data_IF_101572783335
#
_entry.id   IF_101572783335
#
_cell.length_a   1.000
_cell.length_b   1.000
_cell.length_c   1.000
_cell.angle_alpha   90.00
_cell.angle_beta   90.00
_cell.angle_gamma   90.00
#
_symmetry.space_group_name_H-M   'P 1'
#
loop_
_entity.id
_entity.type
_entity.pdbx_description
1 polymer ?
#
# COMPACT_ATOMS: atom_id res chain seq x y z
N UNK A 1 -8.34 -39.71 -4.28
CA UNK A 1 -9.33 -38.49 -4.09
C UNK A 1 -9.84 -37.83 -5.36
N UNK A 2 -10.78 -38.63 -6.01
CA UNK A 2 -10.86 -37.27 -7.55
C UNK A 2 -11.94 -36.51 -7.46
N UNK A 3 -11.61 -35.37 -6.91
CA UNK A 3 -12.46 -33.91 -6.97
C UNK A 3 -13.03 -34.08 -8.57
N UNK A 4 -14.56 -34.12 -8.17
CA UNK A 4 -15.60 -34.18 -9.65
C UNK A 4 -15.51 -32.57 -9.95
N UNK A 5 -15.68 -32.59 -11.32
CA UNK A 5 -15.13 -31.60 -12.51
C UNK A 5 -16.19 -30.30 -11.81
N UNK A 6 -17.22 -31.09 -11.23
CA UNK A 6 -18.53 -29.67 -10.72
C UNK A 6 -18.11 -29.13 -9.81
N UNK A 7 -17.21 -29.73 -8.71
CA UNK A 7 -17.53 -28.94 -7.20
C UNK A 7 -16.23 -27.77 -8.05
N UNK A 8 -15.46 -28.02 -8.97
CA UNK A 8 -14.56 -26.92 -9.32
C UNK A 8 -14.98 -25.71 -9.69
N UNK A 9 -16.08 -25.78 -11.03
CA UNK A 9 -17.13 -24.76 -11.59
C UNK A 9 -17.96 -24.26 -10.66
N UNK A 10 -18.43 -24.87 -9.80
CA UNK A 10 -19.04 -24.39 -8.63
C UNK A 10 -18.43 -23.15 -7.48
N UNK A 11 -17.38 -23.27 -7.31
CA UNK A 11 -16.35 -23.00 -6.51
C UNK A 11 -15.66 -21.26 -7.09
N UNK A 12 -15.71 -21.86 -8.48
CA UNK A 12 -14.76 -20.63 -9.25
C UNK A 12 -16.17 -19.62 -9.73
N UNK A 13 -17.72 -20.13 -10.03
CA UNK A 13 -18.84 -19.30 -9.85
C UNK A 13 -19.03 -18.45 -8.61
N UNK A 14 -18.86 -19.55 -7.24
CA UNK A 14 -19.24 -18.69 -5.71
C UNK A 14 -17.99 -17.71 -6.03
N UNK A 15 -16.72 -17.76 -6.03
CA UNK A 15 -15.75 -17.00 -5.60
C UNK A 15 -16.07 -15.62 -6.67
N UNK A 16 -16.52 -16.14 -8.10
CA UNK A 16 -16.88 -14.87 -8.70
C UNK A 16 -17.35 -14.03 -8.35
N UNK A 17 -18.93 -14.59 -7.95
CA UNK A 17 -19.83 -13.86 -7.07
C UNK A 17 -19.43 -13.18 -6.05
N UNK A 18 -18.33 -13.93 -5.53
CA UNK A 18 -18.01 -13.02 -4.15
C UNK A 18 -17.45 -12.33 -4.46
N UNK A 19 -16.51 -12.43 -5.67
CA UNK A 19 -15.92 -11.06 -6.03
C UNK A 19 -16.74 -9.81 -6.06
N UNK A 20 -17.62 -10.08 -7.08
CA UNK A 20 -19.11 -9.05 -7.54
C UNK A 20 -19.68 -8.61 -6.28
N UNK A 21 -19.94 -9.51 -5.23
CA UNK A 21 -20.47 -9.01 -4.20
C UNK A 21 -19.45 -7.90 -3.27
N UNK A 22 -18.03 -8.27 -3.11
CA UNK A 22 -17.26 -7.23 -2.90
C UNK A 22 -17.20 -5.69 -3.38
N UNK A 23 -17.80 -5.67 -4.40
CA UNK A 23 -18.25 -3.91 -5.05
C UNK A 23 -19.80 -3.55 -4.66
N UNK A 24 -20.44 -4.87 -4.00
CA UNK A 24 -21.65 -3.63 -2.98
C UNK A 24 -20.98 -2.90 -1.93
N UNK A 25 -20.67 -1.64 -2.02
CA UNK A 25 -19.54 -1.07 -1.38
C UNK A 25 -20.29 -0.70 0.32
N UNK A 26 -21.67 -0.95 0.17
CA UNK A 26 -22.56 -0.30 1.82
C UNK A 26 -22.33 -0.89 2.53
N UNK A 27 -21.60 0.12 3.70
CA UNK A 27 -21.52 -0.67 4.93
C UNK A 27 -20.12 -0.96 5.21
N UNK A 28 -19.05 -0.81 4.22
CA UNK A 28 -17.73 -1.78 4.41
C UNK A 28 -17.08 -0.46 5.03
N UNK A 29 -17.18 0.58 4.36
CA UNK A 29 -16.18 1.77 5.06
C UNK A 29 -16.71 2.65 5.50
N UNK A 30 -16.37 3.56 6.41
CA UNK A 30 -16.39 4.63 7.75
C UNK A 30 -16.67 5.80 6.87
N UNK A 31 -16.32 5.86 5.15
CA UNK A 31 -16.28 7.06 5.01
C UNK A 31 -16.15 6.66 3.33
N UNK A 32 -16.55 7.30 2.34
CA UNK A 32 -17.02 7.24 1.23
C UNK A 32 -15.34 6.78 0.48
N UNK A 33 -15.45 6.14 -0.66
CA UNK A 33 -14.17 5.83 -1.30
C UNK A 33 -14.16 7.33 -2.43
N UNK A 34 -13.22 7.74 -3.05
CA UNK A 34 -12.83 8.45 -3.98
C UNK A 34 -12.67 7.29 -5.25
N UNK A 35 -12.24 8.59 -6.31
CA UNK A 35 -11.40 7.76 -7.22
C UNK A 35 -9.81 8.50 -6.86
N UNK A 36 -8.64 8.08 -7.91
CA UNK A 36 -7.35 8.65 -7.70
C UNK A 36 -7.60 9.52 -8.14
N UNK A 37 -8.40 9.47 -9.04
CA UNK A 37 -8.30 11.34 -9.95
C UNK A 37 -8.26 12.34 -8.91
N UNK A 38 -9.43 12.50 -7.73
CA UNK A 38 -10.18 13.05 -6.48
C UNK A 38 -9.08 12.84 -5.18
N UNK A 39 -8.42 11.89 -5.45
CA UNK A 39 -7.75 11.37 -4.01
C UNK A 39 -6.29 12.21 -4.12
N UNK A 40 -5.81 12.44 -5.91
CA UNK A 40 -4.43 13.07 -6.23
C UNK A 40 -4.72 14.73 -6.26
N UNK A 41 -5.80 14.93 -7.03
CA UNK A 41 -6.26 15.96 -7.13
C UNK A 41 -7.06 17.25 -6.00
N UNK A 42 -8.13 16.57 -5.25
CA UNK A 42 -8.95 17.34 -4.19
C UNK A 42 -7.65 17.76 -3.45
N UNK A 43 -8.45 19.30 -2.68
CA UNK A 43 -7.47 19.94 -1.78
C UNK A 43 -8.32 19.32 -0.47
N UNK A 44 -8.77 18.31 -0.47
CA UNK A 44 -9.66 17.82 0.91
C UNK A 44 -8.72 16.11 0.89
N UNK A 45 -7.65 15.83 -0.15
CA UNK A 45 -7.24 14.69 -0.24
C UNK A 45 -5.86 15.20 -0.23
N UNK A 46 -5.20 14.86 -1.37
CA UNK A 46 -3.63 15.53 -1.37
C UNK A 46 -3.03 16.60 -2.29
N UNK A 47 -3.43 17.61 -2.38
CA UNK A 47 -3.82 18.87 -3.17
C UNK A 47 -3.19 18.61 -4.17
N UNK A 48 -2.63 17.73 -5.09
CA UNK A 48 -1.20 17.99 -5.63
C UNK A 48 -1.56 18.02 -7.22
N UNK A 49 -2.83 18.96 -7.63
CA UNK A 49 -3.25 19.17 -8.59
C UNK A 49 -2.63 19.82 -9.67
N UNK A 50 -2.05 20.92 -8.78
CA UNK A 50 -0.78 21.95 -10.25
C UNK A 50 0.88 21.36 -9.75
N UNK A 51 1.02 20.16 -9.02
CA UNK A 51 2.19 19.63 -8.92
C UNK A 51 2.14 17.81 -10.06
N UNK A 52 1.43 17.66 -9.95
CA UNK A 52 1.55 16.00 -10.56
C UNK A 52 1.31 16.35 -12.58
N UNK A 53 1.70 15.90 -13.39
CA UNK A 53 2.20 15.40 -14.60
C UNK A 53 0.74 14.74 -14.99
N UNK A 54 -0.08 15.58 -15.68
CA UNK A 54 -0.79 14.20 -16.39
C UNK A 54 -0.43 13.39 -16.99
N UNK A 55 0.72 13.06 -17.24
CA UNK A 55 1.24 11.39 -17.32
C UNK A 55 1.27 10.72 -16.47
N UNK A 56 1.85 11.22 -15.25
CA UNK A 56 1.63 10.61 -14.17
C UNK A 56 0.73 10.46 -13.49
N UNK A 57 -0.35 11.24 -13.50
CA UNK A 57 -1.61 10.97 -12.87
C UNK A 57 -2.40 10.08 -13.95
N UNK A 58 -2.42 9.52 -14.84
CA UNK A 58 -2.79 8.91 -15.64
C UNK A 58 -2.30 7.15 -15.58
N UNK A 59 -0.94 7.06 -15.66
CA UNK A 59 -0.23 5.60 -14.61
C UNK A 59 -0.76 6.13 -13.44
N UNK A 60 -1.08 6.81 -12.48
CA UNK A 60 -1.32 6.38 -11.04
C UNK A 60 -3.02 5.79 -11.21
N UNK A 61 -3.47 6.81 -12.07
CA UNK A 61 -4.66 5.94 -12.45
C UNK A 61 -5.03 4.25 -13.22
N UNK A 62 -4.18 3.82 -13.78
CA UNK A 62 -3.65 2.90 -14.50
C UNK A 62 -3.59 1.91 -13.35
N UNK A 63 -2.33 2.01 -12.50
CA UNK A 63 -2.39 0.84 -11.78
C UNK A 63 -3.05 0.87 -10.43
N UNK A 64 -3.98 1.96 -9.87
CA UNK A 64 -4.93 2.14 -9.00
C UNK A 64 -6.05 1.24 -9.47
N UNK A 65 -6.51 0.81 -10.69
CA UNK A 65 -7.08 -0.47 -11.35
C UNK A 65 -7.65 -1.75 -10.50
N UNK A 66 -8.50 -2.19 -9.44
CA UNK A 66 -8.65 -3.37 -8.87
C UNK A 66 -8.22 -4.59 -9.47
N UNK A 67 -8.35 -4.65 -10.75
CA UNK A 67 -7.96 -5.69 -11.38
C UNK A 67 -6.53 -5.94 -11.73
N UNK A 68 -5.73 -4.87 -11.88
CA UNK A 68 -4.17 -5.04 -11.89
C UNK A 68 -3.69 -5.19 -9.97
N UNK A 69 -3.31 -6.70 -10.52
CA UNK A 69 -2.63 -7.20 -9.03
C UNK A 69 -1.05 -7.14 -9.14
N UNK A 70 -0.26 -6.67 -10.26
CA UNK A 70 1.07 -6.19 -10.00
C UNK A 70 1.36 -5.41 -11.64
N UNK A 71 2.06 -4.53 -11.49
CA UNK A 71 2.43 -3.60 -12.47
C UNK A 71 4.03 -3.70 -12.29
N UNK A 72 4.28 -4.04 -13.76
CA UNK A 72 6.27 -3.59 -13.61
C UNK A 72 6.22 -2.34 -14.57
N UNK A 73 7.14 -1.46 -14.19
CA UNK A 73 7.25 0.08 -14.35
C UNK A 73 8.63 0.43 -15.44
N UNK A 74 8.94 0.36 -16.28
CA UNK A 74 10.10 0.86 -17.37
C UNK A 74 9.96 2.36 -17.43
N UNK A 75 10.99 2.98 -16.07
CA UNK A 75 10.74 4.65 -16.39
C UNK A 75 12.16 5.64 -16.30
N UNK A 76 12.23 6.02 -16.94
CA UNK A 76 13.52 6.76 -17.11
C UNK A 76 13.75 7.32 -15.70
N UNK A 77 15.01 7.95 -15.66
CA UNK A 77 15.27 9.09 -14.41
C UNK A 77 15.06 10.28 -14.82
N UNK A 78 14.08 10.70 -13.88
CA UNK A 78 13.31 12.36 -14.13
C UNK A 78 11.69 12.05 -13.95
N UNK A 79 11.07 10.86 -14.52
CA UNK A 79 9.86 10.57 -14.65
C UNK A 79 8.92 10.41 -13.25
N UNK A 80 9.35 10.75 -12.18
CA UNK A 80 8.58 10.84 -10.80
C UNK A 80 8.09 9.53 -10.38
N UNK A 81 9.12 8.70 -10.58
CA UNK A 81 8.79 7.67 -10.10
C UNK A 81 9.00 6.98 -8.65
N UNK A 82 9.81 7.60 -7.79
CA UNK A 82 9.62 8.15 -6.68
C UNK A 82 8.28 9.04 -6.10
N UNK A 83 7.98 9.81 -6.09
CA UNK A 83 6.91 10.99 -6.27
C UNK A 83 5.12 10.00 -6.70
N UNK A 84 5.36 8.93 -7.87
CA UNK A 84 4.50 8.37 -7.71
C UNK A 84 4.33 7.07 -7.35
N UNK A 85 5.22 6.45 -6.43
CA UNK A 85 5.22 5.66 -5.58
C UNK A 85 4.77 5.82 -4.42
N UNK A 86 5.23 7.25 -3.62
CA UNK A 86 4.65 7.95 -2.51
C UNK A 86 3.31 8.05 -2.44
N UNK A 87 2.61 8.94 -3.32
CA UNK A 87 1.12 9.09 -3.81
C UNK A 87 0.37 7.50 -3.54
N UNK A 88 0.71 6.56 -4.27
CA UNK A 88 0.44 5.42 -4.17
C UNK A 88 0.51 4.28 -3.33
N UNK A 89 0.99 4.53 -2.68
CA UNK A 89 1.44 4.35 -0.88
C UNK A 89 0.17 4.89 -0.62
N UNK A 90 0.05 6.23 0.45
CA UNK A 90 -0.46 7.20 0.55
C UNK A 90 -2.38 6.71 0.14
N UNK A 91 -2.34 6.47 -1.15
CA UNK A 91 -3.55 5.56 -1.26
C UNK A 91 -3.74 4.37 -0.94
N UNK A 92 -3.24 3.49 -1.22
CA UNK A 92 -3.20 2.29 -0.29
C UNK A 92 -3.45 1.99 1.07
N UNK A 93 -2.90 2.50 2.17
CA UNK A 93 -2.63 3.00 3.45
C UNK A 93 -4.39 3.48 3.68
N UNK A 94 -4.52 4.93 2.87
CA UNK A 94 -6.18 5.63 3.44
C UNK A 94 -7.03 4.62 3.36
N UNK A 95 -6.97 3.94 1.80
CA UNK A 95 -7.94 2.96 1.50
C UNK A 95 -8.35 2.17 2.55
N UNK A 96 -7.15 1.52 3.00
CA UNK A 96 -7.33 0.65 4.12
C UNK A 96 -7.47 0.92 5.72
N UNK A 97 -7.43 2.61 6.26
CA UNK A 97 -7.72 3.12 6.83
C UNK A 97 -9.36 2.92 7.41
N UNK A 98 -9.86 3.40 5.86
CA UNK A 98 -11.50 3.78 5.69
C UNK A 98 -12.34 2.50 6.28
N UNK A 99 -11.88 1.31 5.76
CA UNK A 99 -12.43 0.08 6.15
C UNK A 99 -12.90 0.48 7.50
N UNK A 100 -14.39 0.01 8.08
CA UNK A 100 -14.46 -0.27 9.26
C UNK A 100 -13.76 -1.65 10.28
N UNK A 101 -13.42 -2.33 9.68
CA UNK A 101 -12.40 -3.44 9.66
C UNK A 101 -11.44 -4.44 8.54
N UNK A 102 -10.68 -3.76 8.75
CA UNK A 102 -9.63 -4.23 7.57
C UNK A 102 -9.26 -5.69 7.69
N UNK A 103 -9.03 -6.09 8.88
CA UNK A 103 -8.30 -7.41 8.60
C UNK A 103 -9.97 -8.88 8.46
N UNK A 104 -11.00 -8.28 8.87
CA UNK A 104 -12.12 -8.78 8.61
C UNK A 104 -12.43 -8.49 6.69
N UNK A 105 -12.29 -7.49 6.46
CA UNK A 105 -12.60 -7.26 4.82
C UNK A 105 -11.14 -8.52 4.31
N UNK A 106 -10.11 -8.45 4.71
CA UNK A 106 -9.35 -9.19 4.10
C UNK A 106 -9.04 -10.89 4.72
N UNK A 107 -10.13 -10.90 5.04
CA UNK A 107 -9.70 -12.23 5.95
C UNK A 107 -8.92 -12.83 7.02
N UNK A 108 -8.02 -11.74 7.69
CA UNK A 108 -7.21 -12.04 8.42
C UNK A 108 -7.59 -12.03 9.87
N UNK A 109 -6.81 -12.97 10.73
CA UNK A 109 -7.13 -13.18 12.15
C UNK A 109 -7.21 -11.74 12.97
N UNK A 110 -8.25 -11.20 13.63
CA UNK A 110 -8.54 -10.20 15.06
C UNK A 110 -7.07 -10.11 15.51
N UNK A 111 -6.64 -8.55 15.40
CA UNK A 111 -5.55 -7.87 16.02
C UNK A 111 -4.19 -8.36 15.07
N UNK A 112 -4.41 -8.85 13.96
CA UNK A 112 -3.03 -8.82 13.02
C UNK A 112 -2.73 -7.66 12.28
N UNK A 113 -1.77 -7.50 12.15
CA UNK A 113 -1.04 -6.17 11.25
C UNK A 113 -0.90 -6.26 9.77
N UNK A 114 -1.29 -5.62 9.51
CA UNK A 114 -1.51 -4.87 7.96
C UNK A 114 -0.59 -4.40 7.38
N UNK A 115 0.36 -4.54 6.47
CA UNK A 115 1.58 -3.71 6.13
C UNK A 115 1.70 -3.65 4.85
N UNK A 116 1.72 -1.88 4.67
CA UNK A 116 2.74 -1.80 3.72
C UNK A 116 3.81 -1.44 3.35
N UNK A 117 4.70 -1.98 2.56
CA UNK A 117 5.91 -1.95 2.24
C UNK A 117 6.77 -1.45 0.80
N UNK A 118 7.49 -0.43 1.41
CA UNK A 118 8.57 0.30 0.45
C UNK A 118 10.18 -0.10 0.49
N UNK A 119 10.34 -1.30 -0.68
CA UNK A 119 11.43 -1.62 -0.83
C UNK A 119 12.21 -0.79 -1.07
N UNK A 120 13.72 -0.54 -0.80
CA UNK A 120 14.77 0.44 -1.96
C UNK A 120 15.95 -0.58 -1.35
N UNK A 121 17.16 -0.21 -2.57
CA UNK A 121 18.20 -1.27 -2.53
C UNK A 121 19.07 -0.79 -1.73
N UNK A 122 19.65 0.60 -1.04
CA UNK A 122 20.01 0.62 -0.42
C UNK A 122 19.87 1.18 1.68
N UNK A 123 20.32 1.09 2.82
CA UNK A 123 19.37 0.91 4.03
C UNK A 123 19.56 2.34 4.22
N UNK A 124 20.05 3.15 3.66
CA UNK A 124 20.76 4.91 4.08
C UNK A 124 19.48 5.44 2.81
N UNK A 125 19.13 4.71 1.80
CA UNK A 125 18.05 5.39 0.52
C UNK A 125 16.86 5.00 0.98
N UNK A 126 16.75 4.54 2.00
CA UNK A 126 15.22 3.87 2.05
C UNK A 126 14.57 5.36 2.83
N UNK A 127 15.39 5.18 4.21
CA UNK A 127 14.67 6.25 4.55
C UNK A 127 14.91 7.53 4.45
N UNK A 128 15.91 7.62 3.83
CA UNK A 128 16.39 9.51 4.08
C UNK A 128 15.47 9.82 2.53
N UNK A 129 15.86 9.17 1.87
CA UNK A 129 14.70 9.63 0.31
C UNK A 129 13.55 9.07 0.24
N UNK A 130 13.08 7.71 0.16
CA UNK A 130 11.70 7.43 -0.09
C UNK A 130 10.72 7.40 1.11
N UNK A 131 11.19 6.71 2.35
CA UNK A 131 10.46 7.21 3.34
C UNK A 131 10.07 8.97 3.59
N UNK A 132 11.15 9.52 3.26
CA UNK A 132 10.94 11.21 3.56
C UNK A 132 9.91 11.77 2.62
N UNK A 133 10.34 11.06 1.15
CA UNK A 133 8.94 11.11 0.21
C UNK A 133 7.26 11.06 0.71
N UNK A 134 7.48 10.01 1.16
CA UNK A 134 6.45 9.10 1.90
C UNK A 134 5.56 10.01 3.01
N UNK A 135 6.60 10.24 4.41
CA UNK A 135 6.35 11.06 4.91
C UNK A 135 5.73 12.54 4.56
N UNK A 136 6.98 12.92 3.92
CA UNK A 136 6.52 14.43 3.64
C UNK A 136 4.61 14.70 2.51
N UNK A 137 4.19 13.56 1.87
CA UNK A 137 3.01 13.81 1.18
C UNK A 137 1.94 13.52 2.32
N UNK A 138 2.31 12.83 3.48
CA UNK A 138 1.20 12.44 4.78
C UNK A 138 1.07 13.71 5.51
N UNK A 139 2.55 14.63 5.47
CA UNK A 139 2.43 15.95 6.38
C UNK A 139 1.57 16.81 6.00
N UNK A 140 1.71 17.13 4.23
CA UNK A 140 1.26 17.71 3.56
C UNK A 140 -0.17 17.59 2.81
N UNK A 141 -0.89 16.83 3.24
CA UNK A 141 -2.08 16.03 2.73
C UNK A 141 -2.97 16.61 3.72
N UNK A 142 -4.42 16.21 3.56
CA UNK A 142 -5.75 16.83 4.52
C UNK A 142 -6.60 15.57 4.51
N UNK A 143 -5.68 14.40 3.81
CA UNK A 143 -6.65 13.46 4.41
C UNK A 143 -5.87 12.25 5.55
N UNK A 144 -4.66 13.22 5.79
CA UNK A 144 -3.93 12.15 7.28
C UNK A 144 -3.27 13.55 7.80
N UNK A 145 -3.67 12.51 9.34
CA UNK A 145 -3.27 13.43 10.65
C UNK A 145 -2.35 12.97 11.34
N UNK A 146 -0.95 13.85 11.13
CA UNK A 146 0.19 13.79 12.13
C UNK A 146 -0.23 13.63 13.96
N UNK A 147 0.17 12.53 14.78
CA UNK A 147 -0.10 12.49 16.18
C UNK A 147 1.80 12.40 16.48
N UNK A 148 2.40 13.55 17.64
CA UNK A 148 3.41 13.09 17.83
C UNK A 148 3.28 13.00 19.55
N UNK A 149 2.00 12.36 19.80
CA UNK A 149 2.78 11.51 21.18
C UNK A 149 0.86 10.51 21.32
N UNK A 150 1.70 9.69 22.23
CA UNK A 150 0.56 8.72 22.45
C UNK A 150 -0.46 9.44 23.26
N UNK A 151 -0.04 10.52 24.12
CA UNK A 151 -1.45 11.43 24.88
C UNK A 151 -2.16 11.94 23.87
N UNK A 152 -1.75 12.26 22.56
CA UNK A 152 -2.39 12.64 21.50
C UNK A 152 -3.48 11.96 20.88
N UNK A 153 -3.33 10.43 21.02
CA UNK A 153 -4.00 9.77 20.67
C UNK A 153 -5.46 9.67 21.41
N UNK A 154 -5.50 10.13 22.49
CA UNK A 154 -6.72 9.91 23.52
C UNK A 154 -7.72 10.81 22.85
N UNK A 155 -7.40 11.82 21.99
CA UNK A 155 -8.12 13.29 21.53
C UNK A 155 -8.45 12.99 20.29
N UNK A 156 -8.20 11.77 19.67
CA UNK A 156 -8.50 11.24 18.30
C UNK A 156 -10.26 10.83 18.43
N UNK A 157 -10.73 10.64 19.21
CA UNK A 157 -12.14 10.29 18.97
C UNK A 157 -12.96 11.05 18.03
N UNK A 158 -13.38 10.65 17.03
CA UNK A 158 -14.42 11.27 16.14
C UNK A 158 -13.43 12.00 14.98
N UNK A 159 -12.27 11.30 15.09
CA UNK A 159 -11.60 12.44 14.05
C UNK A 159 -11.78 11.66 12.63
N UNK A 160 -12.01 12.90 11.87
CA UNK A 160 -12.82 12.46 10.12
C UNK A 160 -11.82 11.84 9.43
N UNK A 161 -10.53 11.98 9.59
CA UNK A 161 -9.20 11.29 8.56
C UNK A 161 -8.39 10.36 9.62
N UNK A 162 -7.78 9.20 8.97
CA UNK A 162 -6.52 8.35 9.32
C UNK A 162 -5.68 9.23 10.24
N UNK A 163 -5.37 9.17 11.28
CA UNK A 163 -3.75 9.36 12.18
C UNK A 163 -2.93 8.46 11.66
N UNK A 164 -1.40 8.96 12.27
CA UNK A 164 -0.26 8.47 12.11
C UNK A 164 0.38 8.86 13.12
N UNK A 165 1.42 7.80 13.35
CA UNK A 165 2.35 8.01 14.43
C UNK A 165 3.60 7.43 13.62
N UNK A 166 4.90 8.77 13.34
CA UNK A 166 5.82 8.25 12.77
C UNK A 166 6.91 7.68 13.88
N UNK A 167 7.57 6.84 13.61
CA UNK A 167 8.72 6.02 14.34
C UNK A 167 10.32 6.16 13.58
N UNK A 168 10.74 5.87 14.73
CA UNK A 168 12.13 5.35 13.96
C UNK A 168 12.70 4.93 12.71
N UNK A 169 11.52 3.88 12.88
CA UNK A 169 11.38 2.77 11.84
C UNK A 169 10.38 2.36 10.82
N UNK A 170 9.37 2.48 11.38
CA UNK A 170 7.81 2.39 10.69
C UNK A 170 6.96 3.71 11.14
N UNK A 171 5.89 4.02 10.05
CA UNK A 171 4.77 4.75 10.14
C UNK A 171 3.30 3.71 10.70
N UNK A 172 2.73 4.36 11.99
CA UNK A 172 2.08 3.39 12.63
C UNK A 172 0.49 4.57 12.45
N UNK A 173 -0.03 3.88 11.80
CA UNK A 173 -1.82 4.07 11.36
C UNK A 173 -2.96 3.15 12.23
N UNK A 174 -4.19 3.25 12.45
CA UNK A 174 -5.14 2.95 12.96
C UNK A 174 -5.49 1.47 13.04
N UNK A 175 -5.87 0.75 13.32
CA UNK A 175 -6.20 -1.08 13.03
C UNK A 175 -5.08 -1.63 13.00
N UNK A 176 -3.94 -1.34 13.10
CA UNK A 176 -2.90 -2.56 13.14
C UNK A 176 -2.56 -2.01 11.89
N UNK A 177 -2.44 -1.07 11.08
CA UNK A 177 -1.75 -1.05 9.65
C UNK A 177 -0.45 0.11 10.06
N UNK A 178 0.35 -1.24 9.11
CA UNK A 178 1.86 -0.37 9.76
C UNK A 178 2.50 -0.24 8.01
N UNK A 179 3.56 0.98 7.95
CA UNK A 179 3.76 0.89 6.50
C UNK A 179 5.44 0.70 6.94
N UNK A 180 6.34 -0.07 6.56
CA UNK A 180 7.69 -0.14 6.94
C UNK A 180 8.29 0.02 5.73
N UNK A 181 9.57 0.71 5.74
CA UNK A 181 10.96 0.75 4.48
C UNK A 181 11.81 -0.45 4.84
N UNK A 182 11.75 -1.01 3.95
CA UNK A 182 12.48 -2.51 4.13
C UNK A 182 13.79 -1.93 3.08
N UNK A 183 15.11 -3.19 3.42
CA UNK A 183 16.32 -2.65 3.24
C UNK A 183 16.47 -3.96 2.40
N UNK A 184 16.59 -4.71 0.96
CA UNK A 184 16.77 -5.60 0.53
C UNK A 184 18.13 -6.82 1.34
N UNK A 185 18.50 -6.54 2.20
CA UNK A 185 19.58 -7.79 3.45
C UNK A 185 18.77 -8.25 4.19
N UNK A 186 17.56 -8.28 4.72
CA UNK A 186 16.79 -8.72 5.89
C UNK A 186 15.94 -9.15 5.16
N UNK A 187 15.48 -10.67 5.58
CA UNK A 187 14.75 -11.56 5.20
C UNK A 187 13.20 -11.79 5.39
N UNK A 188 13.62 -10.77 6.62
CA UNK A 188 12.36 -10.74 7.66
C UNK A 188 11.08 -10.72 7.09
N UNK A 189 10.47 -9.97 5.90
CA UNK A 189 9.13 -10.01 5.26
C UNK A 189 8.53 -11.15 5.24
N UNK A 190 8.97 -12.27 5.42
CA UNK A 190 8.29 -13.36 4.65
C UNK A 190 7.08 -13.68 5.63
N UNK A 191 7.36 -12.92 7.04
CA UNK A 191 6.27 -13.32 7.72
C UNK A 191 5.04 -11.90 7.88
N UNK A 192 4.86 -11.06 7.09
CA UNK A 192 4.34 -10.45 7.54
C UNK A 192 2.65 -10.66 6.19
N UNK A 193 2.12 -9.63 6.84
CA UNK A 193 0.58 -9.57 6.16
C UNK A 193 0.85 -8.32 5.22
N UNK A 194 1.16 -8.32 4.08
CA UNK A 194 1.73 -7.65 3.05
C UNK A 194 0.78 -7.31 1.97
N UNK A 195 -0.09 -5.93 2.05
CA UNK A 195 -1.44 -5.60 1.51
C UNK A 195 -0.64 -4.93 -0.16
N UNK A 196 0.34 -4.08 0.11
CA UNK A 196 0.97 -3.34 -0.63
C UNK A 196 2.54 -3.41 -0.70
N UNK A 197 3.38 -3.89 -1.67
CA UNK A 197 4.97 -4.00 -2.08
C UNK A 197 5.28 -2.89 -3.29
N UNK A 198 6.26 -2.49 -2.90
CA UNK A 198 6.80 -1.40 -3.70
C UNK A 198 8.14 -2.03 -3.80
N UNK A 199 8.96 -2.49 -4.73
CA UNK A 199 10.02 -2.34 -5.03
C UNK A 199 10.77 -1.01 -5.78
N UNK A 200 11.36 0.20 -5.56
CA UNK A 200 12.35 1.30 -6.29
C UNK A 200 13.38 0.57 -6.74
N UNK A 201 13.77 0.75 -8.01
CA UNK A 201 14.83 0.50 -8.45
C UNK A 201 15.69 -1.13 -8.69
N UNK A 202 14.87 -1.27 -8.96
CA UNK A 202 14.40 -3.15 -9.14
C UNK A 202 15.70 -3.57 -9.60
N UNK A 203 16.44 -3.24 -10.80
CA UNK A 203 17.60 -3.15 -11.70
C UNK A 203 18.54 -3.19 -10.68
N UNK A 204 18.99 -2.47 -9.96
CA UNK A 204 19.91 -2.24 -8.36
C UNK A 204 20.24 -2.68 -7.40
N UNK A 205 18.80 -4.37 -7.38
CA UNK A 205 19.49 -5.22 -6.24
C UNK A 205 20.44 -6.32 -6.53
N UNK A 206 21.81 -6.02 -6.26
CA UNK A 206 22.24 -7.37 -6.52
C UNK A 206 23.04 -7.44 -5.51
N UNK A 207 23.75 -8.71 -5.31
CA UNK A 207 24.65 -9.07 -4.28
C UNK A 207 25.95 -8.57 -4.15
N UNK A 208 26.67 -9.25 -3.60
CA UNK A 208 28.22 -8.70 -3.17
C UNK A 208 28.59 -9.46 -4.09
N UNK A 209 28.77 -10.00 -5.28
CA UNK A 209 29.15 -10.79 -6.40
C UNK A 209 28.47 -9.79 -7.80
N UNK A 210 27.94 -8.88 -7.36
CA UNK A 210 27.02 -8.15 -8.06
C UNK A 210 26.02 -8.98 -9.44
N UNK A 211 25.49 -10.03 -8.98
CA UNK A 211 24.24 -10.55 -9.00
C UNK A 211 23.01 -10.35 -8.83
N UNK A 212 21.99 -10.29 -10.00
CA UNK A 212 20.46 -9.62 -9.59
C UNK A 212 19.85 -10.40 -8.09
N UNK A 213 19.48 -9.92 -7.44
CA UNK A 213 18.64 -10.14 -6.25
C UNK A 213 17.42 -9.53 -6.07
N UNK A 214 17.03 -9.03 -7.77
CA UNK A 214 15.72 -8.60 -7.95
C UNK A 214 14.50 -9.22 -8.27
N UNK A 215 14.82 -10.44 -8.95
CA UNK A 215 13.54 -11.26 -8.42
C UNK A 215 13.37 -12.63 -6.78
N UNK A 216 14.77 -12.18 -5.97
CA UNK A 216 13.89 -13.28 -5.60
C UNK A 216 13.59 -12.34 -4.21
N UNK A 217 13.99 -11.12 -4.27
CA UNK A 217 13.01 -9.91 -3.43
C UNK A 217 11.85 -10.05 -3.52
N UNK A 218 11.87 -9.89 -5.36
CA UNK A 218 10.00 -10.01 -5.87
C UNK A 218 9.54 -11.10 -5.54
N UNK A 219 9.75 -11.89 -5.33
CA UNK A 219 9.09 -12.90 -5.33
C UNK A 219 8.67 -13.59 -3.36
N UNK A 220 9.56 -12.50 -2.54
CA UNK A 220 9.58 -12.81 -1.24
C UNK A 220 8.37 -11.85 -1.12
N UNK A 221 8.09 -10.68 -1.73
CA UNK A 221 7.26 -9.69 -1.30
C UNK A 221 6.34 -10.18 -2.24
N UNK A 222 5.82 -10.82 -3.09
CA UNK A 222 5.28 -11.49 -4.06
C UNK A 222 3.96 -12.44 -2.93
N UNK A 223 5.13 -13.58 -2.48
CA UNK A 223 4.75 -14.45 -1.78
C UNK A 223 3.70 -14.13 -0.50
N UNK A 224 4.24 -13.06 0.16
CA UNK A 224 3.95 -12.50 0.96
C UNK A 224 2.33 -11.50 0.72
N UNK A 225 2.14 -10.92 -0.45
CA UNK A 225 1.53 -10.46 -0.53
C UNK A 225 -0.03 -11.84 -1.17
N UNK A 226 0.35 -12.54 -2.00
CA UNK A 226 -0.70 -13.52 -2.16
C UNK A 226 -1.41 -14.61 -1.75
N UNK A 227 -0.33 -14.45 -0.86
CA UNK A 227 -0.68 -15.65 0.65
C UNK A 227 -1.77 -14.71 1.80
N UNK A 228 -1.84 -14.04 1.38
CA UNK A 228 -2.60 -12.94 2.37
C UNK A 228 -3.78 -12.24 1.80
N UNK A 229 -3.80 -11.96 0.82
CA UNK A 229 -4.70 -10.79 0.10
C UNK A 229 -5.01 -11.61 -1.59
#
# INVERSE_FOLDING_TARGET
MQLKENDLLSNFSTELQRRINLFSSEGEYETERVDMDSFVTSPDYMDLGDDISKANLQLLKHIDNPGIREAWLILGKGSGKSFNSSIYQCRGVWETCILKNPQKYSKLAVGTNIYFLNMATNQIQARDVVFADFIEKLNHSKCFHEVKSALELTELRGHSVPYYYDTKDRILFPKNIISVCGHSKSEAWLGYNTKQGILDEADWFVDNMNKSKAHDIYNSLLGSCKTRF
#
